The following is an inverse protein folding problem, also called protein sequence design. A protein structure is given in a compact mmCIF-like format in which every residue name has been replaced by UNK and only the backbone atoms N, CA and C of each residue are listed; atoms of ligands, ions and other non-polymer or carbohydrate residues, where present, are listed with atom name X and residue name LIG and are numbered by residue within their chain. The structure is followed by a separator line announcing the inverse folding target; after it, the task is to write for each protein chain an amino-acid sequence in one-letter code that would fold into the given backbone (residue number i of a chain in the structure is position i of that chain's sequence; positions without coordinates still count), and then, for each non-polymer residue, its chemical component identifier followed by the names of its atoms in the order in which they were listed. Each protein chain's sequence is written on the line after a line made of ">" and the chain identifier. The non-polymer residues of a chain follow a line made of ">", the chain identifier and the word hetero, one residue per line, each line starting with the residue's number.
data_IF_903137653731
#
_entry.id   IF_903137653731
#
_cell.length_a   1.000
_cell.length_b   1.000
_cell.length_c   1.000
_cell.angle_alpha   90.00
_cell.angle_beta   90.00
_cell.angle_gamma   90.00
#
_symmetry.space_group_name_H-M   'P 1'
#
loop_
_entity.id
_entity.type
_entity.pdbx_description
1 polymer ?
#
# COMPACT_ATOMS: atom_id res chain seq x y z
N UNK A 1 7.78 11.52 -3.68
CA UNK A 1 7.85 12.16 -4.94
C UNK A 1 8.86 13.50 -5.10
N UNK A 2 9.77 13.63 -6.02
CA UNK A 2 10.76 14.90 -6.22
C UNK A 2 10.58 15.77 -7.35
N UNK A 3 11.20 16.95 -7.11
CA UNK A 3 11.22 17.78 -8.21
C UNK A 3 11.77 17.63 -9.89
N UNK A 4 12.12 16.10 -9.84
CA UNK A 4 12.95 16.41 -11.32
C UNK A 4 11.96 15.75 -11.97
N UNK A 5 10.38 14.94 -11.46
CA UNK A 5 9.49 14.84 -11.78
C UNK A 5 7.99 15.44 -11.71
N UNK A 6 8.28 17.06 -11.67
CA UNK A 6 7.62 17.59 -11.25
C UNK A 6 6.63 17.52 -9.82
N UNK A 7 6.94 17.01 -8.91
CA UNK A 7 6.10 16.28 -7.87
C UNK A 7 5.62 15.39 -8.55
N UNK A 8 5.35 14.87 -9.99
CA UNK A 8 4.04 13.87 -9.97
C UNK A 8 4.41 12.37 -8.86
N UNK A 9 3.13 12.07 -8.13
CA UNK A 9 3.34 10.40 -7.46
C UNK A 9 4.00 9.60 -8.23
N UNK A 10 5.50 9.17 -8.05
CA UNK A 10 6.10 8.22 -9.28
C UNK A 10 6.83 7.44 -8.52
N UNK A 11 7.01 7.35 -7.35
CA UNK A 11 7.39 6.82 -6.12
C UNK A 11 6.51 5.82 -5.71
N UNK A 12 7.11 4.89 -4.33
CA UNK A 12 6.19 4.31 -3.68
C UNK A 12 4.74 4.47 -3.27
N UNK A 13 3.62 4.34 -3.28
CA UNK A 13 2.84 4.52 -2.54
C UNK A 13 1.88 3.68 -1.92
N UNK A 14 2.23 3.55 -0.83
CA UNK A 14 1.09 2.57 0.33
C UNK A 14 0.05 1.91 0.12
N UNK A 15 -0.49 1.19 -0.12
CA UNK A 15 -1.65 0.53 -0.15
C UNK A 15 -2.56 0.94 0.94
N UNK A 16 -3.72 1.29 1.17
CA UNK A 16 -4.36 1.63 1.99
C UNK A 16 -4.08 0.09 3.49
N UNK A 17 -3.70 0.84 4.90
CA UNK A 17 -3.44 0.03 6.00
C UNK A 17 -2.51 -0.85 5.39
N UNK A 18 -1.38 -0.72 4.51
CA UNK A 18 -0.28 -1.54 4.38
C UNK A 18 0.57 -1.55 5.54
N UNK A 19 0.70 -0.58 5.95
CA UNK A 19 1.91 -0.12 7.45
C UNK A 19 1.22 -0.84 8.62
N UNK A 20 -0.02 -0.75 8.62
CA UNK A 20 -0.67 -1.03 9.97
C UNK A 20 -0.38 -2.42 10.84
N UNK A 21 0.24 -3.17 10.01
CA UNK A 21 0.90 -4.50 10.88
C UNK A 21 2.19 -4.18 11.39
N UNK A 22 2.87 -3.17 11.50
CA UNK A 22 4.16 -2.98 11.72
C UNK A 22 4.15 -1.77 13.57
N UNK A 23 4.58 -2.39 14.39
CA UNK A 23 4.68 -1.03 15.27
C UNK A 23 5.15 0.04 14.77
N UNK A 24 6.09 -0.12 14.16
CA UNK A 24 6.92 1.11 13.45
C UNK A 24 6.50 2.32 12.53
N UNK A 25 5.22 1.80 12.67
CA UNK A 25 4.59 2.71 11.15
C UNK A 25 3.09 2.54 11.61
N UNK A 26 2.61 1.42 12.22
CA UNK A 26 0.75 1.47 12.78
C UNK A 26 0.06 3.38 13.43
N UNK A 27 1.01 3.93 13.97
CA UNK A 27 0.83 5.49 14.52
C UNK A 27 0.60 6.60 13.26
N UNK A 28 0.68 5.74 12.12
CA UNK A 28 0.25 6.81 10.74
C UNK A 28 -1.23 6.75 10.63
N UNK A 29 -1.81 5.35 10.93
CA UNK A 29 -3.24 5.05 10.58
C UNK A 29 -3.78 5.38 12.33
N UNK A 30 -3.44 5.78 13.05
CA UNK A 30 -4.39 6.36 14.34
C UNK A 30 -4.93 7.77 14.51
N UNK A 31 -4.27 8.36 13.51
CA UNK A 31 -4.25 9.70 13.49
C UNK A 31 -5.61 10.04 13.28
N UNK A 32 -6.64 11.15 13.60
CA UNK A 32 -7.33 11.61 13.71
C UNK A 32 -7.62 13.25 13.91
N UNK A 33 -7.92 13.69 12.63
CA UNK A 33 -8.03 14.72 11.97
C UNK A 33 -9.13 16.14 12.64
N UNK A 34 -8.77 16.75 13.49
CA UNK A 34 -10.05 17.68 13.52
C UNK A 34 -10.41 18.73 13.21
N UNK A 35 -11.48 19.06 12.19
CA UNK A 35 -11.66 20.75 11.77
C UNK A 35 -12.81 20.80 12.35
N UNK A 36 -12.77 22.26 12.99
CA UNK A 36 -13.94 23.43 13.41
C UNK A 36 -13.86 24.54 13.17
N UNK A 37 -15.17 25.10 13.09
CA UNK A 37 -15.44 26.68 13.44
C UNK A 37 -15.63 26.83 14.66
N UNK A 38 -14.22 27.65 15.01
CA UNK A 38 -14.53 28.31 16.43
C UNK A 38 -14.57 30.10 16.38
N UNK A 39 -15.52 30.46 16.71
CA UNK A 39 -15.54 31.90 16.95
C UNK A 39 -15.38 32.95 15.05
N UNK A 40 -16.02 31.79 14.24
CA UNK A 40 -15.96 32.07 12.99
C UNK A 40 -14.36 31.76 12.14
N UNK A 41 -13.23 31.61 13.28
CA UNK A 41 -12.22 30.80 12.59
C UNK A 41 -11.99 29.24 12.07
N UNK A 42 -11.48 29.21 11.28
CA UNK A 42 -11.36 27.46 10.88
C UNK A 42 -10.23 26.64 12.12
N UNK A 43 -10.13 26.24 12.72
CA UNK A 43 -9.47 25.88 13.88
C UNK A 43 -8.86 23.75 13.06
N UNK A 44 -7.81 23.20 13.88
CA UNK A 44 -7.45 22.18 13.85
C UNK A 44 -7.15 21.94 14.82
N UNK A 45 -7.41 20.40 15.32
CA UNK A 45 -6.77 19.51 16.40
C UNK A 45 -6.05 18.32 15.88
N UNK A 46 -4.64 18.08 15.34
CA UNK A 46 -4.51 16.34 15.56
C UNK A 46 -4.42 15.58 16.53
N UNK A 47 -5.43 14.19 16.85
CA UNK A 47 -5.22 13.42 17.74
C UNK A 47 -4.51 12.24 17.13
N UNK A 48 -3.34 12.33 17.46
CA UNK A 48 -2.39 11.07 17.11
C UNK A 48 -2.43 10.00 17.66
N UNK A 49 -3.24 9.72 18.95
CA UNK A 49 -3.76 8.03 20.05
C UNK A 49 -1.92 8.45 20.86
N UNK A 50 -1.02 9.60 21.00
CA UNK A 50 0.01 9.95 21.65
C UNK A 50 1.35 9.33 20.74
N UNK A 51 1.10 9.37 19.86
CA UNK A 51 2.58 8.53 18.56
C UNK A 51 2.25 9.30 17.60
N UNK A 52 3.06 9.89 16.95
CA UNK A 52 3.20 10.60 15.24
C UNK A 52 4.54 9.42 14.75
N UNK A 53 4.07 9.39 13.33
CA UNK A 53 4.88 8.70 12.13
C UNK A 53 5.80 9.96 11.78
N UNK A 54 6.95 9.72 12.23
CA UNK A 54 7.92 10.27 12.00
C UNK A 54 8.90 9.73 9.98
N UNK A 55 9.44 11.13 9.69
CA UNK A 55 10.33 10.90 8.84
C UNK A 55 11.90 10.72 9.34
N UNK A 56 12.75 10.41 8.40
CA UNK A 56 13.86 10.06 9.50
C UNK A 56 14.71 10.90 9.46
N UNK A 57 14.23 12.04 8.39
CA UNK A 57 15.44 13.40 8.15
C UNK A 57 14.84 13.92 9.76
N UNK A 58 13.75 13.90 10.33
CA UNK A 58 12.98 14.73 11.35
C UNK A 58 13.06 13.87 12.45
N UNK A 59 13.64 12.98 12.35
CA UNK A 59 13.45 11.97 14.23
C UNK A 59 14.71 12.85 15.46
N UNK A 60 15.25 13.43 15.09
CA UNK A 60 16.14 14.93 16.19
C UNK A 60 15.31 15.59 16.66
N UNK A 61 13.97 15.55 16.15
CA UNK A 61 13.36 16.47 16.66
C UNK A 61 12.17 15.69 17.92
N UNK A 62 12.28 14.52 18.06
CA UNK A 62 12.34 13.77 19.31
C UNK A 62 13.23 13.03 19.79
N UNK A 63 14.55 13.47 19.69
CA UNK A 63 15.82 12.98 20.16
C UNK A 63 16.09 11.44 19.44
N UNK A 64 15.41 11.22 18.87
CA UNK A 64 15.89 9.88 18.21
C UNK A 64 17.10 9.60 17.04
N UNK A 65 17.53 9.05 17.09
CA UNK A 65 18.98 8.70 16.27
C UNK A 65 18.65 7.94 15.05
N UNK A 66 17.70 7.11 14.56
CA UNK A 66 17.26 6.59 13.40
C UNK A 66 17.42 7.09 11.99
N UNK A 67 17.75 6.02 11.56
CA UNK A 67 17.77 6.24 9.79
C UNK A 67 16.73 5.90 8.97
N UNK A 68 16.07 5.51 9.69
CA UNK A 68 14.29 5.15 9.15
C UNK A 68 13.32 6.08 9.80
N UNK A 69 11.84 5.75 9.11
CA UNK A 69 10.98 6.52 9.55
C UNK A 69 10.69 5.73 10.54
N UNK A 70 9.90 6.10 11.24
CA UNK A 70 9.26 5.61 12.77
C UNK A 70 8.68 6.28 13.27
N UNK A 71 8.08 5.27 14.60
CA UNK A 71 6.46 6.03 15.45
C UNK A 71 7.32 7.09 16.68
N UNK A 72 6.97 7.61 16.68
CA UNK A 72 7.44 8.19 18.09
C UNK A 72 6.49 9.43 19.20
N UNK A 73 6.82 8.89 20.34
CA UNK A 73 5.82 9.91 21.69
C UNK A 73 5.78 11.32 20.88
N UNK A 74 4.59 12.01 21.03
CA UNK A 74 4.93 13.45 20.59
C UNK A 74 3.99 14.09 20.81
N UNK A 75 3.78 14.87 21.31
CA UNK A 75 2.64 15.74 21.94
C UNK A 75 2.14 16.75 20.79
N UNK A 76 0.55 16.43 20.29
CA UNK A 76 -0.09 17.36 19.45
C UNK A 76 -1.18 18.25 19.70
N UNK A 77 -1.39 17.87 21.21
CA UNK A 77 -2.22 19.01 21.92
C UNK A 77 -2.71 20.23 21.74
N UNK A 78 -3.30 21.20 21.82
CA UNK A 78 -3.32 22.37 21.64
C UNK A 78 -4.16 22.61 20.30
N UNK A 79 -4.72 23.31 20.43
CA UNK A 79 -6.40 23.78 19.18
C UNK A 79 -5.34 25.00 18.03
N UNK A 80 -4.88 24.14 17.39
CA UNK A 80 -4.35 25.39 16.15
C UNK A 80 -5.19 26.15 15.23
N UNK A 81 -4.73 27.21 14.84
CA UNK A 81 -5.35 27.96 13.52
C UNK A 81 -4.93 28.11 12.16
N UNK A 82 -5.85 27.39 11.35
CA UNK A 82 -6.43 27.11 10.11
C UNK A 82 -6.12 28.46 9.23
N UNK A 83 -5.81 28.87 8.15
CA UNK A 83 -5.70 29.76 7.50
C UNK A 83 -5.66 29.42 6.06
N UNK A 84 -6.16 29.28 5.16
CA UNK A 84 -6.40 29.28 3.74
C UNK A 84 -5.80 30.44 2.67
N UNK A 85 -4.89 30.52 1.79
CA UNK A 85 -4.44 30.98 0.76
C UNK A 85 -4.32 30.41 -0.41
N UNK A 86 -4.18 31.29 -1.80
CA UNK A 86 -4.05 30.93 -2.52
C UNK A 86 -2.79 29.97 -3.00
N UNK A 87 -2.76 29.50 -3.28
CA UNK A 87 -1.40 28.04 -3.50
C UNK A 87 -0.27 29.14 -4.41
N UNK A 88 1.08 28.74 -3.64
CA UNK A 88 2.53 29.34 -4.37
C UNK A 88 2.92 28.18 -4.42
N UNK A 89 2.48 27.03 -4.74
CA UNK A 89 3.73 25.98 -4.33
C UNK A 89 4.31 25.63 -5.62
N UNK A 90 5.48 25.72 -5.86
CA UNK A 90 6.43 25.02 -6.64
C UNK A 90 6.12 23.76 -7.64
N UNK A 91 5.66 23.27 -6.91
CA UNK A 91 5.36 21.78 -7.53
C UNK A 91 4.25 21.70 -8.77
N UNK A 92 3.85 23.04 -9.10
CA UNK A 92 3.09 23.07 -10.59
C UNK A 92 3.88 23.52 -11.39
N UNK A 93 5.03 23.14 -12.03
CA UNK A 93 5.86 23.31 -12.97
C UNK A 93 5.16 22.50 -14.14
N UNK A 94 4.99 23.03 -15.31
CA UNK A 94 4.48 22.29 -16.53
C UNK A 94 3.31 21.06 -16.52
N UNK A 95 1.86 21.75 -16.62
CA UNK A 95 0.78 20.60 -17.33
C UNK A 95 0.81 19.45 -16.82
N UNK A 96 1.06 18.92 -15.99
CA UNK A 96 1.33 17.19 -15.52
C UNK A 96 -0.29 17.66 -15.02
N UNK A 97 -0.80 16.27 -15.61
CA UNK A 97 -2.24 15.68 -14.66
C UNK A 97 -2.27 15.40 -13.11
N UNK A 98 -3.19 16.08 -12.48
CA UNK A 98 -3.58 16.26 -11.05
C UNK A 98 -2.42 17.38 -10.17
N UNK A 99 -2.08 18.29 -11.32
CA UNK A 99 -1.77 19.80 -10.47
C UNK A 99 -2.71 20.82 -10.25
N UNK A 100 -2.82 21.40 -9.19
CA UNK A 100 -3.84 22.26 -8.60
C UNK A 100 -2.64 23.66 -7.92
N UNK A 101 -3.12 24.54 -8.43
CA UNK A 101 -2.82 26.01 -7.75
C UNK A 101 -4.39 26.62 -7.52
N UNK A 102 -4.43 25.24 -6.67
CA UNK A 102 -5.95 25.94 -5.54
C UNK A 102 -5.53 26.42 -4.76
N UNK A 103 -5.57 26.01 -3.34
CA UNK A 103 -5.76 26.47 -1.89
C UNK A 103 -4.74 25.92 -1.24
N UNK A 104 -3.86 26.75 -0.33
CA UNK A 104 -2.94 26.26 0.17
C UNK A 104 -3.83 26.32 1.33
N UNK A 105 -3.55 25.14 2.84
CA UNK A 105 -4.16 25.05 3.74
C UNK A 105 -2.90 25.01 5.27
N UNK A 106 -2.94 26.08 5.71
CA UNK A 106 -1.33 26.70 6.91
C UNK A 106 -2.26 26.50 8.36
N UNK A 107 -1.53 25.29 8.64
CA UNK A 107 -1.79 25.56 10.30
C UNK A 107 -0.65 26.19 11.16
N UNK A 108 -1.10 26.73 12.40
CA UNK A 108 -0.32 27.63 13.06
C UNK A 108 0.64 26.73 14.16
N UNK A 109 1.29 27.48 14.56
CA UNK A 109 2.51 26.66 15.50
C UNK A 109 3.31 25.35 15.25
N UNK A 110 3.34 24.93 14.63
CA UNK A 110 4.16 24.23 13.98
C UNK A 110 2.87 22.85 13.44
N UNK A 111 1.64 23.09 13.51
CA UNK A 111 0.56 22.38 13.19
C UNK A 111 0.81 21.31 12.28
N UNK A 112 0.64 19.63 12.37
CA UNK A 112 1.24 19.09 10.84
C UNK A 112 0.02 17.41 10.47
N UNK A 113 -0.10 17.65 9.38
CA UNK A 113 -1.20 16.44 9.24
C UNK A 113 -0.84 14.80 9.43
N UNK A 114 -0.36 14.12 10.70
CA UNK A 114 -0.48 12.98 10.76
C UNK A 114 1.01 12.40 10.23
N UNK A 115 1.42 12.17 9.79
CA UNK A 115 3.29 12.15 9.05
C UNK A 115 4.13 13.74 9.24
N UNK A 116 4.50 13.67 9.91
CA UNK A 116 5.94 14.69 10.47
C UNK A 116 6.48 14.96 9.76
N UNK A 117 6.89 15.93 8.60
CA UNK A 117 7.85 16.33 7.59
C UNK A 117 8.47 17.16 7.40
N UNK A 118 8.01 17.94 8.98
CA UNK A 118 8.32 19.17 8.71
C UNK A 118 8.11 20.68 8.24
N UNK A 119 6.43 19.83 7.44
CA UNK A 119 5.77 21.18 7.13
C UNK A 119 4.07 21.39 7.99
N UNK A 120 4.17 22.58 7.50
CA UNK A 120 2.64 22.72 8.17
C UNK A 120 1.91 23.24 7.19
N UNK A 121 2.03 23.80 6.11
CA UNK A 121 1.28 24.33 4.50
C UNK A 121 1.69 23.12 3.49
N UNK A 122 0.00 22.58 3.29
CA UNK A 122 -0.57 21.57 2.41
C UNK A 122 -1.39 22.36 1.25
N UNK A 123 -0.79 21.99 0.29
CA UNK A 123 -1.95 22.22 -0.75
C UNK A 123 -3.22 21.15 -1.18
N UNK A 124 -4.23 21.68 -0.97
CA UNK A 124 -5.55 21.04 -1.30
C UNK A 124 -5.44 20.25 -2.69
N UNK A 125 -5.19 19.24 -3.08
CA UNK A 125 -5.29 18.77 -4.21
C UNK A 125 -6.62 18.29 -4.86
N UNK A 126 -7.47 17.79 -4.19
CA UNK A 126 -9.07 17.13 -4.36
C UNK A 126 -9.33 16.91 -2.65
N UNK A 127 -10.58 17.96 -2.49
CA UNK A 127 -11.99 17.47 -1.74
C UNK A 127 -13.14 17.69 -1.94
N UNK A 128 -13.42 16.49 -1.03
CA UNK A 128 -15.30 15.59 -1.41
C UNK A 128 -15.50 16.04 0.16
N UNK A 129 -17.12 15.32 0.00
CA UNK A 129 -17.51 14.82 1.80
C UNK A 129 -16.66 14.28 2.30
N UNK A 130 -16.37 12.81 1.84
CA UNK A 130 -15.36 11.85 2.78
C UNK A 130 -14.24 12.10 2.34
N UNK A 131 -13.51 12.48 1.08
CA UNK A 131 -12.14 12.55 0.98
C UNK A 131 -11.22 13.99 0.89
N UNK A 132 -10.13 14.02 1.44
CA UNK A 132 -9.22 14.83 1.35
C UNK A 132 -7.94 14.80 1.00
N UNK A 133 -7.36 14.70 -0.53
CA UNK A 133 -5.69 14.75 -0.60
C UNK A 133 -5.17 15.87 -0.52
N UNK A 134 -4.24 15.97 0.01
CA UNK A 134 -3.35 17.66 0.00
C UNK A 134 -1.90 16.67 -0.50
N UNK A 135 -1.22 17.65 -1.03
CA UNK A 135 0.41 17.56 -1.11
C UNK A 135 1.06 18.95 -0.21
N UNK A 136 2.30 18.19 0.12
CA UNK A 136 2.96 18.92 1.31
C UNK A 136 4.67 18.77 0.90
N UNK A 137 5.23 20.12 0.25
CA UNK A 137 6.35 19.84 0.00
C UNK A 137 7.04 20.17 1.46
N UNK A 138 8.28 18.60 1.26
CA UNK A 138 8.95 18.89 2.77
C UNK A 138 9.81 19.70 3.34
N UNK A 139 9.61 19.81 4.29
CA UNK A 139 10.62 20.85 4.84
C UNK A 139 11.61 21.04 5.31
N UNK A 140 12.92 21.96 4.77
CA UNK A 140 14.00 21.72 4.70
C UNK A 140 14.73 20.76 3.70
N UNK A 141 13.74 20.59 2.65
CA UNK A 141 14.21 20.25 1.19
C UNK A 141 13.29 20.15 0.20
N UNK A 142 13.28 21.41 -0.42
CA UNK A 142 12.11 21.62 -1.55
C UNK A 142 12.28 20.99 -2.89
N UNK A 143 12.97 19.95 -2.71
CA UNK A 143 13.13 19.08 -3.83
C UNK A 143 12.13 17.88 -3.60
N UNK A 144 11.55 17.43 -2.27
CA UNK A 144 10.92 16.36 -2.26
C UNK A 144 9.37 16.94 -1.97
N UNK A 145 8.61 16.14 -1.97
CA UNK A 145 7.02 16.36 -1.44
C UNK A 145 6.54 15.11 -1.62
N UNK A 146 5.53 15.14 -0.68
CA UNK A 146 4.56 14.06 -0.23
C UNK A 146 2.63 14.20 -0.15
N UNK A 147 2.57 13.09 -0.54
CA UNK A 147 1.04 13.39 -0.36
C UNK A 147 0.30 12.29 0.56
N UNK A 148 -0.78 13.25 1.07
CA UNK A 148 -1.41 12.25 1.87
C UNK A 148 -3.13 12.59 1.29
N UNK A 149 -3.76 11.39 1.88
CA UNK A 149 -4.47 10.92 1.79
C UNK A 149 -5.58 10.60 2.94
N UNK A 150 -6.87 11.54 3.54
CA UNK A 150 -7.35 11.37 4.75
C UNK A 150 -8.85 10.94 4.04
N UNK A 151 -9.71 9.95 5.38
CA UNK A 151 -11.06 9.86 4.96
C UNK A 151 -11.36 9.81 6.16
N UNK A 152 -13.11 9.99 6.40
CA UNK A 152 -14.26 10.36 7.26
C UNK A 152 -14.96 9.16 7.28
N UNK A 153 -14.64 7.89 6.44
CA UNK A 153 -15.29 6.72 6.10
C UNK A 153 -13.96 6.19 6.89
N UNK A 154 -14.29 6.11 8.30
CA UNK A 154 -13.98 4.80 9.20
C UNK A 154 -12.99 3.30 7.90
N UNK A 155 -12.29 3.09 7.85
CA UNK A 155 -12.05 1.76 7.39
C UNK A 155 -13.15 0.77 7.63
N UNK A 156 -13.56 0.10 7.36
CA UNK A 156 -13.97 -1.27 7.64
C UNK A 156 -13.11 -1.59 7.88
N UNK A 157 -12.65 -1.56 9.07
CA UNK A 157 -11.33 -2.76 9.82
C UNK A 157 -12.26 -4.15 9.18
N UNK A 158 -11.80 -4.86 8.03
CA UNK A 158 -11.87 -5.84 7.65
C UNK A 158 -12.31 -6.37 9.08
N UNK A 159 -13.58 -6.95 9.53
CA UNK A 159 -13.94 -7.82 10.77
C UNK A 159 -12.97 -8.93 10.66
N UNK A 160 -12.02 -8.60 11.60
CA UNK A 160 -11.19 -9.40 12.35
C UNK A 160 -11.94 -10.95 11.95
N UNK A 161 -11.95 -10.96 10.75
CA UNK A 161 -12.62 -12.33 9.86
C UNK A 161 -12.08 -13.46 10.68
N UNK A 162 -11.85 -14.40 11.54
CA UNK A 162 -11.43 -15.11 12.30
C UNK A 162 -11.88 -16.25 10.97
N UNK A 163 -10.51 -15.94 10.29
CA UNK A 163 -10.79 -17.08 9.01
C UNK A 163 -10.72 -18.76 9.92
N UNK A 164 -11.63 -19.13 11.05
CA UNK A 164 -11.22 -20.17 11.75
C UNK A 164 -12.43 -21.28 10.32
N UNK A 165 -12.87 -20.65 9.71
CA UNK A 165 -13.53 -22.17 8.74
C UNK A 165 -12.70 -22.32 7.29
N UNK A 166 -12.14 -23.10 8.16
CA UNK A 166 -11.08 -24.00 6.28
C UNK A 166 -12.80 -24.40 5.27
N UNK A 167 -12.76 -23.57 4.41
CA UNK A 167 -13.43 -23.54 3.20
C UNK A 167 -12.86 -24.77 1.79
N UNK A 168 -12.07 -24.52 1.98
CA UNK A 168 -10.72 -25.41 0.94
C UNK A 168 -9.68 -25.40 1.24
N UNK A 169 -9.21 -26.97 0.44
CA UNK A 169 -7.67 -27.41 0.91
C UNK A 169 -7.60 -27.75 0.21
N UNK A 170 -6.19 -28.42 -0.73
CA UNK A 170 -5.42 -29.58 -0.88
C UNK A 170 -3.89 -29.30 -0.29
N UNK A 171 -3.76 -30.35 0.69
CA UNK A 171 -2.80 -30.69 1.45
C UNK A 171 -1.67 -31.36 0.49
N UNK A 172 -2.02 -32.19 -0.28
CA UNK A 172 -0.77 -33.22 -1.64
C UNK A 172 -0.29 -34.25 -1.33
N UNK A 173 -1.59 -35.19 -0.36
CA UNK A 173 -1.87 -36.40 0.28
C UNK A 173 -1.78 -37.62 -0.43
N UNK A 174 -2.24 -37.09 -1.52
CA UNK A 174 -2.57 -38.28 -2.03
C UNK A 174 -1.20 -38.43 -3.67
N UNK A 175 -0.35 -39.33 -3.27
CA UNK A 175 0.53 -39.34 -4.58
C UNK A 175 -0.28 -39.76 -5.99
N UNK A 176 0.47 -39.02 -6.81
CA UNK A 176 0.34 -39.37 -8.34
C UNK A 176 -0.10 -37.94 -9.08
N UNK A 177 -1.51 -38.25 -10.09
CA UNK A 177 -1.71 -36.76 -10.72
C UNK A 177 -2.73 -36.16 -9.57
N UNK A 178 -2.22 -34.83 -9.46
CA UNK A 178 -3.38 -33.74 -9.15
C UNK A 178 -4.67 -34.02 -8.59
N UNK A 179 -5.35 -34.00 -7.32
CA UNK A 179 -6.76 -34.16 -7.86
C UNK A 179 -7.31 -33.52 -8.73
N UNK A 180 -8.92 -34.34 -9.70
CA UNK A 180 -9.18 -33.91 -10.78
C UNK A 180 -10.59 -33.17 -10.17
N UNK A 181 -10.92 -33.02 -8.88
CA UNK A 181 -11.93 -32.50 -8.35
C UNK A 181 -11.83 -30.62 -8.49
N UNK A 182 -10.33 -30.65 -7.83
CA UNK A 182 -9.92 -29.44 -6.90
C UNK A 182 -8.84 -28.68 -8.39
N UNK A 183 -8.92 -29.42 -8.97
CA UNK A 183 -7.93 -29.21 -10.15
C UNK A 183 -7.87 -29.06 -11.56
N UNK A 184 -7.70 -28.34 -12.60
CA UNK A 184 -7.63 -28.02 -14.24
C UNK A 184 -6.42 -27.92 -14.38
N UNK A 185 -5.77 -27.61 -15.52
CA UNK A 185 -5.22 -27.42 -16.12
C UNK A 185 -5.14 -26.45 -17.68
N UNK A 186 -4.31 -25.68 -17.45
CA UNK A 186 -4.30 -24.87 -19.15
C UNK A 186 -3.49 -25.57 -19.89
N UNK A 187 -3.51 -25.81 -21.49
CA UNK A 187 -2.57 -27.08 -22.20
C UNK A 187 -2.09 -26.23 -23.05
N UNK A 188 -1.16 -26.33 -23.41
CA UNK A 188 -0.63 -25.46 -24.95
C UNK A 188 0.58 -25.06 -25.15
N UNK A 189 1.19 -24.32 -26.38
CA UNK A 189 1.71 -23.34 -26.36
C UNK A 189 1.22 -21.70 -26.61
N UNK A 190 1.94 -20.59 -26.85
CA UNK A 190 1.07 -19.88 -27.74
C UNK A 190 1.73 -18.79 -26.82
N UNK A 191 2.66 -18.81 -25.94
CA UNK A 191 2.79 -17.41 -25.01
C UNK A 191 2.04 -17.08 -23.80
N UNK A 192 1.12 -17.32 -24.07
CA UNK A 192 -0.35 -17.05 -22.95
C UNK A 192 -0.38 -15.53 -22.74
N UNK A 193 0.26 -14.84 -23.59
CA UNK A 193 0.12 -13.07 -23.59
C UNK A 193 1.48 -12.85 -23.02
N UNK A 194 1.94 -13.31 -22.72
CA UNK A 194 2.98 -12.95 -21.44
C UNK A 194 4.64 -13.40 -22.20
N UNK A 195 4.46 -13.94 -23.90
CA UNK A 195 6.04 -14.52 -24.36
C UNK A 195 6.44 -15.48 -23.64
N UNK A 196 5.79 -16.17 -23.24
CA UNK A 196 5.93 -18.00 -22.24
C UNK A 196 6.77 -18.61 -23.59
N UNK A 197 7.61 -19.16 -23.29
CA UNK A 197 8.60 -19.86 -23.85
C UNK A 197 8.39 -21.81 -23.87
N UNK A 198 7.75 -21.77 -22.76
CA UNK A 198 7.22 -23.53 -22.85
C UNK A 198 5.73 -23.89 -23.44
N UNK A 199 5.75 -25.35 -23.48
CA UNK A 199 4.61 -25.60 -23.83
C UNK A 199 3.72 -26.27 -22.43
N UNK A 200 2.77 -25.58 -21.72
CA UNK A 200 2.25 -26.81 -20.75
C UNK A 200 1.12 -27.78 -21.04
N UNK A 201 1.94 -28.74 -20.06
CA UNK A 201 0.92 -29.97 -20.12
C UNK A 201 0.72 -30.59 -18.57
N UNK A 202 0.00 -31.67 -19.29
CA UNK A 202 -0.49 -32.16 -18.07
C UNK A 202 0.16 -33.56 -17.71
N UNK A 203 1.60 -33.88 -18.09
CA UNK A 203 2.29 -35.26 -18.01
C UNK A 203 2.68 -35.36 -16.58
N UNK A 204 2.84 -36.22 -16.30
CA UNK A 204 3.71 -36.41 -14.84
C UNK A 204 5.07 -36.12 -14.51
N UNK A 205 5.87 -35.94 -16.23
CA UNK A 205 6.76 -35.14 -16.23
C UNK A 205 7.01 -33.79 -15.56
N UNK A 206 5.83 -33.29 -15.71
CA UNK A 206 5.61 -31.32 -15.84
C UNK A 206 5.35 -31.56 -14.11
N UNK A 207 3.89 -32.47 -13.78
CA UNK A 207 2.84 -32.02 -12.58
C UNK A 207 2.95 -33.68 -12.02
N UNK A 208 2.94 -33.42 -10.54
CA UNK A 208 2.67 -34.28 -10.09
C UNK A 208 2.52 -34.57 -8.40
N UNK A 209 2.19 -35.21 -8.18
CA UNK A 209 1.68 -34.73 -6.16
C UNK A 209 3.02 -35.67 -5.45
N UNK A 210 3.68 -36.02 -4.98
CA UNK A 210 4.65 -36.80 -4.71
C UNK A 210 5.29 -36.47 -3.35
N UNK A 211 5.12 -37.19 -2.13
CA UNK A 211 5.87 -37.21 -0.88
C UNK A 211 4.80 -35.90 -0.40
N UNK A 212 3.87 -35.86 -0.09
CA UNK A 212 2.59 -34.28 0.39
C UNK A 212 3.23 -33.55 -0.11
N UNK A 213 3.64 -33.09 -1.65
CA UNK A 213 4.20 -31.83 -1.98
C UNK A 213 3.32 -32.14 -3.53
N UNK A 214 2.60 -31.02 -4.01
CA UNK A 214 2.46 -30.87 -5.62
C UNK A 214 3.86 -30.10 -6.30
N UNK A 215 4.49 -30.82 -6.95
CA UNK A 215 5.59 -30.55 -7.59
C UNK A 215 5.31 -29.86 -9.09
N UNK A 216 5.70 -28.68 -9.47
CA UNK A 216 5.50 -28.41 -10.96
C UNK A 216 6.84 -28.68 -11.35
N UNK A 217 7.52 -28.99 -12.86
CA UNK A 217 8.64 -29.24 -12.98
C UNK A 217 8.77 -28.59 -14.86
N UNK A 218 9.47 -27.51 -14.91
CA UNK A 218 10.02 -27.12 -15.93
C UNK A 218 11.12 -27.76 -16.69
N UNK A 219 10.95 -28.47 -17.87
CA UNK A 219 11.64 -29.52 -18.59
C UNK A 219 12.27 -28.74 -20.05
N UNK A 220 13.33 -29.12 -20.23
CA UNK A 220 13.54 -28.57 -21.58
C UNK A 220 14.07 -29.84 -22.36
N UNK A 221 12.85 -29.82 -23.40
CA UNK A 221 12.89 -31.02 -24.59
C UNK A 221 13.63 -30.63 -25.73
N UNK A 222 13.96 -31.30 -26.76
CA UNK A 222 15.01 -30.74 -27.59
C UNK A 222 15.17 -29.26 -27.77
N UNK A 223 14.77 -28.51 -28.31
CA UNK A 223 14.70 -26.89 -28.64
C UNK A 223 14.10 -26.47 -27.90
N UNK A 224 12.68 -26.71 -27.25
CA UNK A 224 11.70 -26.44 -26.61
C UNK A 224 11.77 -26.30 -24.86
N UNK A 225 10.95 -25.89 -24.22
CA UNK A 225 10.53 -26.09 -22.75
C UNK A 225 8.97 -26.90 -22.37
N UNK A 226 8.56 -27.72 -21.80
CA UNK A 226 7.18 -28.25 -21.28
C UNK A 226 7.42 -27.75 -19.67
N UNK A 227 6.36 -27.30 -19.28
CA UNK A 227 5.93 -27.05 -18.28
C UNK A 227 4.06 -27.75 -17.41
N UNK A 228 3.61 -27.31 -16.36
CA UNK A 228 2.61 -27.28 -15.90
C UNK A 228 1.78 -26.34 -15.60
N UNK A 229 0.61 -25.86 -15.99
CA UNK A 229 -0.26 -24.99 -15.25
C UNK A 229 -1.42 -25.17 -14.74
N UNK A 230 -1.55 -25.32 -13.55
CA UNK A 230 -2.63 -25.55 -12.55
C UNK A 230 -3.99 -24.34 -12.27
N UNK A 231 -4.93 -24.65 -12.65
CA UNK A 231 -6.15 -23.60 -12.08
C UNK A 231 -7.08 -24.25 -11.38
N UNK A 232 -7.64 -23.79 -10.42
CA UNK A 232 -9.27 -23.65 -9.38
C UNK A 232 -10.39 -23.74 -10.61
N UNK A 233 -10.36 -22.94 -11.64
CA UNK A 233 -11.42 -22.87 -12.10
C UNK A 233 -11.88 -23.18 -12.27
N UNK A 234 -13.58 -23.22 -12.35
CA UNK A 234 -14.59 -24.19 -12.46
C UNK A 234 -14.70 -25.22 -11.52
N UNK A 235 -13.72 -25.00 -10.41
CA UNK A 235 -13.91 -26.07 -9.33
C UNK A 235 -13.95 -25.62 -8.24
N UNK A 236 -13.28 -24.22 -8.01
CA UNK A 236 -13.54 -23.51 -6.19
C UNK A 236 -13.33 -22.29 -6.88
N UNK A 237 -14.53 -21.30 -6.79
CA UNK A 237 -14.26 -19.97 -7.23
C UNK A 237 -14.58 -19.35 -5.39
N UNK A 238 -13.84 -18.00 -5.33
CA UNK A 238 -14.26 -17.18 -3.69
C UNK A 238 -13.83 -15.69 -4.56
N UNK A 239 -14.80 -14.69 -3.75
CA UNK A 239 -14.83 -13.42 -3.99
C UNK A 239 -13.73 -12.79 -2.93
N UNK A 240 -14.08 -13.55 -1.40
CA UNK A 240 -13.36 -12.46 -0.75
C UNK A 240 -12.79 -13.71 0.42
N UNK A 241 -11.69 -13.48 0.85
CA UNK A 241 -11.25 -14.68 1.96
C UNK A 241 -9.84 -14.34 2.30
N UNK A 242 -9.21 -15.55 3.03
CA UNK A 242 -7.41 -15.59 3.00
C UNK A 242 -7.29 -17.17 2.51
N UNK A 243 -6.15 -16.56 1.28
CA UNK A 243 -5.38 -17.78 0.74
C UNK A 243 -4.03 -17.89 1.75
N UNK A 244 -3.83 -18.85 2.21
CA UNK A 244 -2.37 -19.71 2.40
C UNK A 244 -1.82 -20.67 1.86
N UNK A 245 -0.70 -20.85 1.66
CA UNK A 245 -0.01 -21.22 1.08
C UNK A 245 1.72 -21.39 1.22
N UNK A 246 1.86 -22.93 1.37
CA UNK A 246 3.88 -23.05 1.61
C UNK A 246 4.31 -23.21 -0.20
N UNK A 247 5.49 -22.25 -0.13
CA UNK A 247 5.83 -22.79 -1.46
C UNK A 247 7.27 -22.71 -1.18
N UNK A 248 8.08 -23.59 -2.60
CA UNK A 248 9.24 -23.77 -2.14
C UNK A 248 9.65 -23.05 -4.41
N UNK A 249 10.00 -21.94 -4.58
CA UNK A 249 10.36 -21.47 -5.84
C UNK A 249 11.78 -21.98 -5.92
N UNK A 250 12.04 -22.07 -7.69
CA UNK A 250 13.24 -22.46 -7.95
C UNK A 250 14.27 -21.32 -7.71
N UNK A 251 15.42 -21.56 -7.97
CA UNK A 251 16.85 -20.71 -7.62
C UNK A 251 16.86 -20.10 -8.85
N UNK A 252 16.73 -18.34 -9.34
CA UNK A 252 16.82 -18.25 -10.66
C UNK A 252 18.71 -17.99 -11.00
#
# INVERSE_FOLDING_TARGET
>A
TDATQNYYPHWYQAAPWEKAGSPDSSCLYENVLHFSLVGGQLKFLLDNGGSTFFNKDFNSVVGATSSSDGCYSYDTSGLKTVTLSPSESLAMANNVPNQTRGTMLNISDGGFMGYYIGQSSYEIMSITNNRMVVRAVMGGNPALAWYHTFTTIQPVQDPITDYTNLVWSDEFNVDGAPDPTKWGYDLGAGGWGNSEAQTYTNSSNNVIVQGGSLKITAKKEGSGYTSARLKSEGKYDFTYGKIEFKAKLPVG
#
